data_IF_577394943644
#
_entry.id   IF_577394943644
#
_cell.length_a   1.000
_cell.length_b   1.000
_cell.length_c   1.000
_cell.angle_alpha   90.00
_cell.angle_beta   90.00
_cell.angle_gamma   90.00
#
_symmetry.space_group_name_H-M   'P 1'
#
loop_
_entity.id
_entity.type
_entity.pdbx_description
1 polymer ?
#
# COMPACT_ATOMS: atom_id res chain seq x y z
N UNK A 1 -7.12 32.77 -23.88
CA UNK A 1 -7.01 31.42 -23.07
C UNK A 1 -6.05 30.54 -22.53
N UNK A 2 -5.81 29.72 -21.84
CA UNK A 2 -4.98 29.29 -21.19
C UNK A 2 -4.53 28.23 -21.88
N UNK A 3 -3.51 27.50 -22.84
CA UNK A 3 -3.25 26.90 -23.28
C UNK A 3 -3.24 25.43 -22.73
N UNK A 4 -4.01 24.62 -22.35
CA UNK A 4 -3.90 23.18 -22.23
C UNK A 4 -2.83 22.34 -22.85
N UNK A 5 -2.19 23.03 -24.06
CA UNK A 5 -1.65 21.85 -24.84
C UNK A 5 -0.20 21.68 -25.12
N UNK A 6 0.19 23.02 -24.25
CA UNK A 6 1.75 23.18 -24.55
C UNK A 6 2.40 22.21 -23.54
N UNK A 7 3.44 21.34 -24.30
CA UNK A 7 4.52 20.73 -23.52
C UNK A 7 5.25 21.25 -22.35
N UNK A 8 5.35 21.10 -21.30
CA UNK A 8 5.96 21.27 -20.34
C UNK A 8 7.34 21.28 -20.57
N UNK A 9 7.98 23.15 -20.16
CA UNK A 9 9.32 23.89 -20.27
C UNK A 9 10.37 22.95 -19.52
N UNK A 10 10.34 22.45 -18.34
CA UNK A 10 11.07 21.50 -18.14
C UNK A 10 10.53 20.03 -17.75
N UNK A 11 11.84 19.17 -18.35
CA UNK A 11 11.26 17.44 -18.18
C UNK A 11 10.42 16.91 -17.17
N UNK A 12 10.94 17.67 -16.47
CA UNK A 12 10.10 16.75 -14.62
C UNK A 12 8.57 17.48 -14.84
N UNK A 13 8.41 18.10 -15.07
CA UNK A 13 6.95 18.93 -15.15
C UNK A 13 6.00 17.82 -15.58
N UNK A 14 6.17 16.85 -16.29
CA UNK A 14 5.15 16.38 -17.28
C UNK A 14 4.84 14.97 -16.37
N UNK A 15 5.75 14.56 -14.99
CA UNK A 15 5.40 13.27 -14.83
C UNK A 15 4.92 13.33 -13.34
N UNK A 16 3.60 12.74 -13.90
CA UNK A 16 2.42 12.96 -12.29
C UNK A 16 3.25 12.25 -11.22
N UNK A 17 2.90 13.08 -9.90
CA UNK A 17 3.90 13.27 -9.21
C UNK A 17 3.28 11.66 -7.93
N UNK A 18 2.07 11.70 -8.10
CA UNK A 18 0.80 10.57 -7.18
C UNK A 18 0.75 9.32 -7.92
N UNK A 19 0.95 9.17 -9.49
CA UNK A 19 -0.11 7.74 -10.24
C UNK A 19 0.75 7.03 -9.28
N UNK A 20 0.33 5.92 -8.52
CA UNK A 20 0.67 4.60 -8.17
C UNK A 20 1.41 3.79 -9.23
N UNK A 21 2.62 3.68 -9.32
CA UNK A 21 3.51 3.18 -10.74
C UNK A 21 3.39 1.55 -9.97
N UNK A 22 1.82 1.16 -9.50
CA UNK A 22 1.49 -0.33 -9.74
C UNK A 22 1.68 -0.96 -11.38
N UNK A 23 2.81 -0.60 -11.91
CA UNK A 23 3.15 -1.61 -13.51
C UNK A 23 2.56 -3.21 -13.07
N UNK A 24 0.93 -2.95 -13.39
CA UNK A 24 0.85 -4.90 -13.81
C UNK A 24 0.97 -5.22 -14.76
N UNK A 25 1.35 -6.34 -15.48
CA UNK A 25 1.53 -6.69 -16.29
C UNK A 25 0.05 -7.46 -16.50
N UNK A 26 -0.45 -7.60 -17.95
CA UNK A 26 -1.78 -8.32 -18.32
C UNK A 26 -1.01 -9.58 -19.45
N UNK A 27 -0.99 -10.82 -19.14
CA UNK A 27 -0.76 -11.83 -20.43
C UNK A 27 -1.98 -12.31 -20.55
N UNK A 28 -2.13 -13.10 -21.25
CA UNK A 28 -3.02 -13.82 -21.77
C UNK A 28 -2.78 -15.27 -22.09
N UNK A 29 -2.81 -16.56 -21.37
CA UNK A 29 -2.37 -17.75 -21.19
C UNK A 29 -3.30 -18.37 -22.50
N UNK A 30 -2.85 -19.57 -23.52
CA UNK A 30 -3.26 -19.71 -24.86
C UNK A 30 -4.70 -20.90 -24.31
N UNK A 31 -5.21 -20.41 -23.18
CA UNK A 31 -6.68 -21.43 -22.44
C UNK A 31 -7.08 -20.53 -22.07
N UNK A 32 -6.89 -18.79 -22.75
CA UNK A 32 -8.15 -17.45 -22.68
C UNK A 32 -7.48 -17.25 -21.07
N UNK A 33 -7.10 -17.74 -20.00
CA UNK A 33 -7.36 -17.05 -18.70
C UNK A 33 -6.02 -16.05 -18.73
N UNK A 34 -6.78 -14.92 -17.81
CA UNK A 34 -5.95 -13.65 -17.84
C UNK A 34 -5.26 -13.39 -16.49
N UNK A 35 -4.09 -13.77 -16.76
CA UNK A 35 -2.93 -13.04 -15.26
C UNK A 35 -2.81 -11.74 -15.58
N UNK A 36 -2.93 -11.37 -14.28
CA UNK A 36 -2.07 -10.12 -13.60
C UNK A 36 -1.45 -10.11 -12.91
N UNK A 37 -0.14 -9.67 -13.26
CA UNK A 37 1.35 -9.90 -12.59
C UNK A 37 1.75 -8.33 -11.92
N UNK A 38 1.62 -7.97 -10.71
CA UNK A 38 2.24 -6.63 -10.40
C UNK A 38 3.53 -6.70 -10.13
N UNK A 39 4.17 -6.21 -10.98
CA UNK A 39 5.57 -5.54 -10.95
C UNK A 39 5.98 -4.86 -9.36
N UNK A 40 7.24 -5.95 -8.75
CA UNK A 40 7.85 -4.66 -8.14
C UNK A 40 8.68 -3.90 -8.79
N UNK A 41 8.44 -2.49 -8.42
CA UNK A 41 9.51 -1.51 -8.79
C UNK A 41 10.29 -1.52 -7.97
N UNK A 42 11.82 -1.85 -8.01
CA UNK A 42 12.70 -1.76 -7.62
C UNK A 42 13.23 -0.32 -7.91
N UNK A 43 12.58 0.79 -7.15
CA UNK A 43 13.15 1.88 -6.77
C UNK A 43 14.51 2.30 -6.55
N UNK A 44 15.50 2.76 -7.10
CA UNK A 44 16.75 3.34 -6.84
C UNK A 44 17.16 4.30 -5.80
N UNK A 45 17.89 4.48 -4.58
CA UNK A 45 18.09 4.73 -3.75
C UNK A 45 18.03 6.47 -3.64
N UNK A 46 17.99 7.32 -5.03
CA UNK A 46 17.56 8.78 -4.91
C UNK A 46 15.74 8.74 -5.36
N UNK A 47 14.93 7.86 -5.51
CA UNK A 47 13.60 7.80 -6.33
C UNK A 47 13.12 7.45 -4.68
N UNK A 48 13.28 6.80 -3.87
CA UNK A 48 13.31 6.35 -2.35
C UNK A 48 13.26 7.62 -1.76
N UNK A 49 14.34 8.87 -2.08
CA UNK A 49 14.03 9.86 -1.15
C UNK A 49 12.99 10.48 -1.08
N UNK A 50 12.37 11.42 -1.83
CA UNK A 50 11.15 11.70 -2.06
C UNK A 50 9.65 10.69 -1.62
N UNK A 51 9.88 9.48 -1.68
CA UNK A 51 8.83 8.99 -0.68
C UNK A 51 8.77 9.35 0.61
N UNK A 52 7.56 9.44 1.16
CA UNK A 52 7.29 9.81 2.80
C UNK A 52 7.78 7.70 3.35
N UNK A 53 8.91 8.08 4.31
CA UNK A 53 9.34 6.91 4.89
C UNK A 53 8.31 6.05 5.74
N UNK A 54 8.51 5.17 5.52
CA UNK A 54 7.23 4.20 6.01
C UNK A 54 6.92 4.29 7.84
N UNK A 55 6.17 5.28 8.41
CA UNK A 55 6.05 5.72 9.34
C UNK A 55 5.69 3.91 10.21
N UNK A 56 6.76 3.46 10.66
CA UNK A 56 6.47 1.99 11.44
C UNK A 56 5.65 2.54 12.68
N UNK A 57 4.47 2.38 12.58
CA UNK A 57 3.27 2.69 13.96
C UNK A 57 3.77 2.06 15.33
N UNK A 58 4.62 2.07 15.94
CA UNK A 58 5.05 1.91 17.54
C UNK A 58 3.44 1.74 17.95
N UNK A 59 3.40 0.76 18.33
CA UNK A 59 2.27 0.74 19.38
C UNK A 59 2.62 0.12 20.70
N UNK A 60 2.11 1.59 21.35
CA UNK A 60 2.37 1.45 23.37
C UNK A 60 2.52 0.13 23.83
N UNK A 61 3.28 -0.61 24.80
CA UNK A 61 3.42 -1.70 25.56
C UNK A 61 2.09 -1.72 26.07
N UNK A 62 1.32 -0.66 26.85
CA UNK A 62 0.20 -0.89 27.23
C UNK A 62 -1.00 -0.99 26.75
N UNK A 63 -1.10 -0.58 25.52
CA UNK A 63 -2.13 -0.57 24.37
C UNK A 63 -2.49 -2.29 23.81
N UNK A 64 -1.24 -2.75 23.67
CA UNK A 64 -0.66 -4.04 23.41
C UNK A 64 -1.39 -5.34 24.89
N UNK A 65 -1.00 -5.21 26.03
CA UNK A 65 -1.76 -5.70 27.38
C UNK A 65 -2.96 -5.40 27.46
N UNK A 66 -3.52 -4.15 26.82
CA UNK A 66 -4.74 -4.08 27.17
C UNK A 66 -5.63 -4.87 26.05
N UNK A 67 -5.29 -4.94 25.22
CA UNK A 67 -5.79 -5.55 24.29
C UNK A 67 -6.11 -7.29 24.61
N UNK A 68 -4.60 -7.96 24.83
CA UNK A 68 -4.29 -9.47 25.34
C UNK A 68 -5.38 -9.30 26.56
N UNK A 69 -5.53 -8.39 27.70
CA UNK A 69 -6.59 -8.87 28.80
C UNK A 69 -7.87 -8.73 27.89
N UNK A 70 -8.12 -7.99 27.36
CA UNK A 70 -9.85 -7.72 26.32
C UNK A 70 -10.11 -9.10 26.04
N UNK A 71 -9.08 -9.31 25.03
CA UNK A 71 -9.15 -11.05 23.90
C UNK A 71 -9.16 -11.60 25.30
N UNK A 72 -9.05 -11.93 26.26
CA UNK A 72 -9.04 -13.30 27.16
C UNK A 72 -10.53 -12.97 28.12
N UNK A 73 -10.61 -11.67 28.44
CA UNK A 73 -12.24 -11.60 29.02
C UNK A 73 -13.28 -12.48 28.10
N UNK A 74 -13.03 -12.00 26.46
CA UNK A 74 -14.05 -12.18 25.41
C UNK A 74 -13.94 -13.71 25.54
N UNK A 75 -12.94 -14.54 25.48
CA UNK A 75 -12.94 -15.75 25.69
C UNK A 75 -13.42 -16.58 26.51
N UNK A 76 -13.03 -15.99 27.89
CA UNK A 76 -14.30 -16.33 28.74
C UNK A 76 -15.21 -16.25 28.77
N UNK A 77 -15.99 -15.04 28.58
CA UNK A 77 -17.64 -14.97 28.45
C UNK A 77 -18.29 -15.73 27.43
N UNK A 78 -17.47 -16.01 26.23
CA UNK A 78 -17.69 -16.51 25.36
C UNK A 78 -18.41 -18.60 25.55
N UNK A 79 -16.77 -19.01 26.33
CA UNK A 79 -16.47 -20.15 27.48
C UNK A 79 -18.03 -20.17 28.27
N UNK A 80 -18.25 -19.20 29.04
CA UNK A 80 -19.65 -19.34 29.98
C UNK A 80 -20.54 -19.76 29.26
N UNK A 81 -20.89 -18.88 28.12
CA UNK A 81 -22.36 -19.13 26.82
C UNK A 81 -21.95 -20.76 26.42
N UNK A 82 -21.12 -21.25 26.11
CA UNK A 82 -21.00 -22.78 25.57
C UNK A 82 -21.34 -23.97 26.76
N UNK A 83 -21.73 -23.07 27.75
CA UNK A 83 -22.38 -24.58 29.16
C UNK A 83 -23.51 -24.71 29.36
#
# INVERSE_FOLDING_TARGET
GLDWGQKPVHPWYGKYPNEPHKVVDYNVTDQGALNARQRKVLLSKEDRLNMDRPKTHKVATKRIIASIKAQEQLKNKLRRKKK
#
